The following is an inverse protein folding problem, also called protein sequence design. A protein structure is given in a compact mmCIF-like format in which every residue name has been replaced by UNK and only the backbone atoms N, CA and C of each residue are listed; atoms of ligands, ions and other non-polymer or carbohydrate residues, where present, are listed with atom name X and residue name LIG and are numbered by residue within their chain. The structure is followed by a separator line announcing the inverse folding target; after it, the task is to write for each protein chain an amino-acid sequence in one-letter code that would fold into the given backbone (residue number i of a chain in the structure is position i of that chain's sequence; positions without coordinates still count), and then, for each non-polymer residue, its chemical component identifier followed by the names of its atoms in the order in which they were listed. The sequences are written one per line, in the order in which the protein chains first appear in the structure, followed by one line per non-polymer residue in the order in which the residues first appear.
data_IF_580819736849
#
_entry.id   IF_580819736849
#
_cell.length_a   1.000
_cell.length_b   1.000
_cell.length_c   1.000
_cell.angle_alpha   90.00
_cell.angle_beta   90.00
_cell.angle_gamma   90.00
#
_symmetry.space_group_name_H-M   'P 1'
#
loop_
_entity.id
_entity.type
_entity.pdbx_description
1 polymer ?
#
# COMPACT_ATOMS: atom_id res chain seq x y z
N UNK A 1 16.19 35.94 -0.67
CA UNK A 1 15.39 35.22 -0.89
C UNK A 1 15.38 33.65 -1.53
N UNK A 2 15.73 33.71 -2.72
CA UNK A 2 15.86 32.73 -3.74
C UNK A 2 17.13 31.89 -3.80
N UNK A 3 17.86 31.95 -2.95
CA UNK A 3 18.76 30.94 -2.69
C UNK A 3 18.64 29.82 -1.68
N UNK A 4 17.98 30.49 -0.68
CA UNK A 4 17.63 29.24 0.63
C UNK A 4 16.53 28.35 -0.24
N UNK A 5 15.73 28.58 -1.06
CA UNK A 5 14.65 27.56 -1.77
C UNK A 5 15.68 26.95 -2.28
N UNK A 6 16.70 27.49 -3.31
CA UNK A 6 17.10 26.49 -4.29
C UNK A 6 18.16 25.16 -3.08
N UNK A 7 18.41 25.65 -1.68
CA UNK A 7 19.56 24.99 -0.96
C UNK A 7 18.64 23.76 -0.59
N UNK A 8 16.81 24.48 0.21
CA UNK A 8 16.35 23.12 0.08
C UNK A 8 15.88 22.48 -1.04
N UNK A 9 15.43 22.87 -2.22
CA UNK A 9 15.37 21.93 -2.66
C UNK A 9 16.50 20.85 -3.17
N UNK A 10 17.72 21.14 -2.98
CA UNK A 10 18.79 20.17 -3.94
C UNK A 10 19.27 19.32 -1.96
N UNK A 11 19.15 19.68 -0.90
CA UNK A 11 19.35 19.07 0.41
C UNK A 11 18.76 17.94 0.58
N UNK A 12 16.78 17.89 0.06
CA UNK A 12 15.73 17.43 -0.44
C UNK A 12 16.04 16.48 -1.17
N UNK A 13 16.32 16.58 -2.20
CA UNK A 13 16.70 15.60 -3.69
C UNK A 13 17.88 14.72 -3.00
N UNK A 14 19.02 15.28 -2.22
CA UNK A 14 20.45 14.57 -2.22
C UNK A 14 20.28 13.80 -1.20
N UNK A 15 19.24 14.33 -0.13
CA UNK A 15 19.17 13.46 0.96
C UNK A 15 17.71 12.50 1.22
N UNK A 16 16.57 12.97 0.48
CA UNK A 16 15.86 12.07 0.46
C UNK A 16 15.65 11.45 -0.17
N UNK A 17 16.57 10.83 -1.03
CA UNK A 17 15.88 9.68 -2.32
C UNK A 17 16.93 8.85 -1.60
N UNK A 18 17.86 9.02 -1.18
CA UNK A 18 19.24 7.77 -0.83
C UNK A 18 18.10 7.58 0.63
N UNK A 19 17.40 8.24 1.52
CA UNK A 19 17.11 7.63 2.67
C UNK A 19 15.59 6.88 2.38
N UNK A 20 14.74 7.58 1.33
CA UNK A 20 14.08 6.55 0.91
C UNK A 20 14.30 4.76 0.63
N UNK A 21 15.12 4.93 -0.10
CA UNK A 21 15.83 3.71 -0.98
C UNK A 21 16.19 2.75 0.59
N UNK A 22 16.84 3.21 1.46
CA UNK A 22 17.19 2.42 2.50
C UNK A 22 16.23 2.19 3.73
N UNK A 23 14.84 2.62 4.09
CA UNK A 23 13.93 3.08 4.92
C UNK A 23 13.10 1.66 4.14
N UNK A 24 12.54 1.70 2.85
CA UNK A 24 11.47 0.98 1.84
C UNK A 24 12.13 -0.12 1.20
N UNK A 25 13.22 -0.38 0.72
CA UNK A 25 13.40 -1.46 0.45
C UNK A 25 13.29 -1.25 -1.23
N UNK A 26 13.51 -2.44 -2.06
CA UNK A 26 13.23 -2.46 -3.35
C UNK A 26 11.58 -2.22 -3.60
N UNK A 27 11.30 -1.30 -4.32
CA UNK A 27 9.77 -1.39 -4.65
C UNK A 27 8.87 -2.56 -5.17
N UNK A 28 8.23 -3.44 -4.64
CA UNK A 28 7.87 -4.38 -5.44
C UNK A 28 7.45 -4.31 -6.56
N UNK A 29 7.23 -5.42 -7.73
CA UNK A 29 7.46 -5.29 -9.08
C UNK A 29 6.34 -4.52 -9.53
N UNK A 30 5.06 -4.40 -9.11
CA UNK A 30 4.38 -4.25 -9.44
C UNK A 30 4.16 -2.51 -9.56
N UNK A 31 4.66 -1.60 -8.04
CA UNK A 31 5.24 -0.37 -7.79
C UNK A 31 6.00 0.00 -9.18
N UNK A 32 6.77 -0.81 -9.25
CA UNK A 32 7.52 -0.58 -10.95
C UNK A 32 7.20 -0.47 -12.09
N UNK A 33 6.22 -0.71 -12.19
CA UNK A 33 5.56 -1.04 -13.43
C UNK A 33 4.50 0.79 -13.53
N UNK A 34 4.51 0.82 -12.38
CA UNK A 34 3.61 2.67 -12.69
C UNK A 34 4.82 3.61 -12.42
N UNK A 35 6.02 3.50 -11.94
CA UNK A 35 6.97 4.25 -12.38
C UNK A 35 7.42 4.58 -13.30
N UNK A 36 7.47 3.34 -14.09
CA UNK A 36 7.58 3.19 -15.55
C UNK A 36 7.25 4.17 -16.19
N UNK A 37 5.71 3.84 -16.03
CA UNK A 37 4.61 4.61 -16.98
C UNK A 37 4.69 6.40 -16.33
N UNK A 38 4.54 6.84 -15.26
CA UNK A 38 4.79 7.80 -14.96
C UNK A 38 5.97 8.59 -15.64
N UNK A 39 7.59 7.71 -15.75
CA UNK A 39 8.41 8.06 -16.20
C UNK A 39 8.66 8.35 -17.41
N UNK A 40 8.02 7.46 -18.14
CA UNK A 40 7.93 7.33 -19.80
C UNK A 40 6.76 8.67 -20.34
N UNK A 41 5.92 8.86 -19.62
CA UNK A 41 5.17 10.16 -20.08
C UNK A 41 5.66 11.58 -19.61
N UNK A 42 6.46 11.42 -18.02
CA UNK A 42 7.33 12.26 -17.78
C UNK A 42 8.35 12.90 -19.23
N UNK A 43 9.06 11.82 -19.98
CA UNK A 43 10.06 12.05 -20.28
C UNK A 43 9.37 12.65 -21.56
N UNK A 44 8.24 11.77 -22.09
CA UNK A 44 6.88 12.25 -23.19
C UNK A 44 7.43 14.04 -23.65
N UNK A 45 6.72 14.01 -22.14
CA UNK A 45 6.26 15.95 -21.87
C UNK A 45 7.63 17.03 -22.13
N UNK A 46 8.70 16.25 -21.49
CA UNK A 46 9.68 16.92 -21.54
C UNK A 46 10.61 16.98 -22.70
N UNK A 47 9.87 16.27 -23.60
CA UNK A 47 10.66 15.91 -24.76
C UNK A 47 12.22 15.76 -24.87
N UNK A 48 12.72 15.03 -24.26
CA UNK A 48 14.36 15.06 -24.04
C UNK A 48 14.12 13.44 -25.29
N UNK A 49 13.23 12.74 -25.27
CA UNK A 49 13.13 12.10 -26.47
C UNK A 49 13.44 12.48 -27.99
N UNK A 50 13.06 13.59 -28.26
CA UNK A 50 13.02 14.33 -29.53
C UNK A 50 14.43 14.30 -30.52
N UNK A 51 13.57 13.28 -31.51
CA UNK A 51 15.18 12.66 -32.17
C UNK A 51 15.70 13.96 -33.08
N UNK A 52 16.92 14.59 -33.35
CA UNK A 52 17.59 15.49 -33.89
C UNK A 52 16.78 15.30 -35.50
N UNK A 53 15.89 16.50 -35.95
CA UNK A 53 15.61 16.66 -37.32
C UNK A 53 16.36 15.32 -38.30
N UNK A 54 15.64 14.60 -39.10
CA UNK A 54 17.31 14.15 -39.99
C UNK A 54 17.14 14.68 -40.89
N UNK A 55 18.69 15.26 -40.74
CA UNK A 55 19.33 15.62 -42.43
C UNK A 55 18.82 14.59 -43.25
N UNK A 56 18.49 14.75 -44.66
CA UNK A 56 17.99 14.72 -45.45
C UNK A 56 18.85 13.55 -46.12
N UNK A 57 18.55 12.45 -45.55
CA UNK A 57 20.10 11.23 -47.04
C UNK A 57 19.02 10.63 -47.07
N UNK A 58 18.97 10.51 -48.47
CA UNK A 58 18.26 9.74 -49.22
C UNK A 58 18.04 8.28 -49.44
N UNK A 59 16.84 7.51 -49.16
CA UNK A 59 16.70 6.11 -49.68
C UNK A 59 17.78 5.03 -49.48
N UNK A 60 17.32 4.09 -48.87
CA UNK A 60 17.22 2.24 -49.60
C UNK A 60 16.34 1.26 -48.67
N UNK A 61 15.08 1.09 -48.99
CA UNK A 61 13.72 0.17 -48.96
C UNK A 61 15.12 -0.84 -48.17
N UNK A 62 14.21 -1.08 -47.19
CA UNK A 62 13.87 -2.72 -46.65
C UNK A 62 12.31 -2.98 -46.13
N UNK A 63 11.19 -3.45 -46.77
CA UNK A 63 10.22 -3.63 -46.66
C UNK A 63 10.42 -5.47 -44.98
N UNK A 64 10.09 -4.50 -44.19
CA UNK A 64 9.86 -5.97 -43.32
C UNK A 64 7.93 -6.09 -43.10
N UNK A 65 7.53 -7.08 -43.45
CA UNK A 65 6.14 -7.64 -42.90
C UNK A 65 6.36 -8.52 -42.31
N UNK A 66 5.94 -8.46 -40.34
CA UNK A 66 5.31 -9.79 -39.66
C UNK A 66 3.73 -9.74 -39.75
N UNK A 67 3.13 -11.13 -39.84
CA UNK A 67 2.18 -11.58 -40.28
C UNK A 67 1.04 -11.95 -39.21
N UNK A 68 -0.23 -12.08 -39.38
CA UNK A 68 -0.79 -11.41 -38.44
C UNK A 68 -1.45 -12.46 -38.17
N UNK A 69 -1.76 -12.56 -36.60
CA UNK A 69 -3.14 -13.76 -36.20
C UNK A 69 -4.46 -13.42 -36.05
N UNK A 70 -5.35 -13.91 -36.82
CA UNK A 70 -6.50 -13.46 -36.86
C UNK A 70 -7.68 -14.57 -35.86
N UNK A 71 -8.18 -13.81 -34.49
CA UNK A 71 -9.47 -14.78 -33.89
C UNK A 71 -10.37 -14.13 -33.89
N UNK A 72 -11.41 -14.13 -34.74
CA UNK A 72 -12.76 -14.08 -34.93
C UNK A 72 -13.59 -14.68 -33.54
N UNK A 73 -14.24 -14.03 -32.62
CA UNK A 73 -15.64 -14.63 -32.35
C UNK A 73 -16.64 -13.43 -31.61
N UNK A 74 -17.47 -13.04 -32.59
CA UNK A 74 -18.70 -12.21 -32.20
C UNK A 74 -19.54 -13.38 -32.02
N UNK A 75 -20.40 -13.49 -30.77
CA UNK A 75 -22.15 -13.92 -31.02
C UNK A 75 -22.70 -13.51 -29.08
N UNK A 76 -23.66 -12.90 -29.47
CA UNK A 76 -24.21 -12.33 -28.41
C UNK A 76 -25.79 -12.95 -27.48
N UNK A 77 -25.87 -12.10 -26.54
CA UNK A 77 -27.14 -12.61 -26.10
C UNK A 77 -27.14 -13.83 -24.44
N UNK A 78 -27.56 -12.57 -23.57
CA UNK A 78 -29.00 -13.33 -22.46
C UNK A 78 -28.34 -12.41 -21.32
N UNK A 79 -29.66 -11.82 -21.23
CA UNK A 79 -30.01 -11.02 -19.63
C UNK A 79 -31.09 -12.03 -18.96
N UNK A 80 -31.38 -11.62 -17.16
CA UNK A 80 -31.13 -11.77 -16.33
C UNK A 80 -31.21 -13.14 -15.59
N UNK A 81 -30.94 -13.22 -14.49
CA UNK A 81 -31.99 -13.01 -13.37
C UNK A 81 -31.94 -12.50 -12.00
N UNK A 82 -32.64 -11.57 -11.59
CA UNK A 82 -33.05 -11.41 -10.14
C UNK A 82 -31.85 -12.43 -8.58
N UNK A 83 -31.64 -11.29 -7.84
CA UNK A 83 -31.14 -11.37 -6.23
C UNK A 83 -31.97 -12.32 -5.78
N UNK A 84 -30.84 -12.76 -4.36
CA UNK A 84 -31.23 -12.38 -3.35
C UNK A 84 -30.04 -12.01 -2.55
N UNK A 85 -30.25 -12.10 -1.07
CA UNK A 85 -30.07 -10.54 -0.54
C UNK A 85 -28.53 -9.87 0.22
N UNK A 86 -27.98 -8.85 0.43
CA UNK A 86 -26.92 -8.59 1.35
C UNK A 86 -26.53 -9.46 2.74
N UNK A 87 -25.77 -10.88 2.91
CA UNK A 87 -25.42 -11.20 3.53
C UNK A 87 -24.27 -10.20 4.43
N UNK A 88 -24.71 -9.95 5.04
CA UNK A 88 -24.37 -8.82 6.56
C UNK A 88 -23.54 -10.59 7.14
N UNK A 89 -22.10 -10.26 6.84
CA UNK A 89 -21.14 -11.08 7.83
C UNK A 89 -21.76 -10.87 8.71
N UNK A 90 -22.58 -12.30 9.43
CA UNK A 90 -22.08 -12.49 10.59
C UNK A 90 -21.15 -12.44 11.31
N UNK A 91 -21.01 -12.20 12.39
CA UNK A 91 -19.41 -12.55 13.52
C UNK A 91 -19.51 -13.56 13.91
N UNK A 92 -18.95 -14.45 13.02
CA UNK A 92 -18.47 -15.43 13.37
C UNK A 92 -17.59 -15.31 14.68
N UNK A 93 -17.90 -15.26 15.89
CA UNK A 93 -17.21 -15.68 16.66
C UNK A 93 -16.52 -17.28 16.61
N UNK A 94 -15.96 -17.63 16.19
CA UNK A 94 -15.33 -18.39 16.03
C UNK A 94 -14.63 -19.10 16.88
N UNK A 95 -14.59 -20.49 17.91
CA UNK A 95 -14.08 -21.08 19.03
C UNK A 95 -12.32 -20.95 18.52
N UNK A 96 -12.33 -19.99 19.49
CA UNK A 96 -10.48 -20.01 19.81
C UNK A 96 -9.97 -21.12 19.64
N UNK A 97 -9.17 -21.50 19.05
CA UNK A 97 -7.84 -22.70 19.01
C UNK A 97 -7.35 -22.16 20.36
N UNK A 98 -7.07 -23.07 21.22
CA UNK A 98 -6.77 -23.47 22.73
C UNK A 98 -5.31 -22.59 22.14
N UNK A 99 -5.53 -21.12 22.89
CA UNK A 99 -4.45 -20.37 23.24
C UNK A 99 -3.50 -20.42 24.07
N UNK A 100 -2.43 -20.47 23.54
CA UNK A 100 -0.85 -20.79 24.56
C UNK A 100 -1.11 -19.23 25.58
N UNK A 101 -1.62 -19.93 27.02
CA UNK A 101 -1.57 -18.77 28.26
C UNK A 101 -0.75 -17.95 28.16
N UNK A 102 0.54 -18.62 27.87
CA UNK A 102 1.81 -17.70 27.93
C UNK A 102 1.45 -16.54 26.89
N UNK A 103 1.15 -16.43 25.55
CA UNK A 103 1.54 -15.70 24.79
C UNK A 103 0.07 -14.70 25.02
N UNK A 104 -1.59 -14.54 25.37
CA UNK A 104 -2.15 -14.20 25.77
C UNK A 104 -1.52 -13.33 27.04
N UNK A 105 -1.10 -14.21 28.19
CA UNK A 105 -0.33 -13.24 29.15
C UNK A 105 0.34 -12.20 28.59
N UNK A 106 1.14 -11.78 27.60
CA UNK A 106 1.92 -11.16 27.31
C UNK A 106 1.19 -10.15 26.47
N UNK A 107 0.65 -10.49 25.67
CA UNK A 107 -0.16 -9.85 24.83
C UNK A 107 -1.37 -9.01 25.63
N UNK A 108 -1.96 -8.97 26.75
CA UNK A 108 -3.21 -8.43 27.04
C UNK A 108 -2.64 -7.12 27.76
N UNK A 109 -1.29 -6.92 28.30
CA UNK A 109 -1.22 -5.19 28.34
C UNK A 109 -1.04 -4.59 27.30
N UNK A 110 -0.50 -4.80 26.12
CA UNK A 110 -0.64 -4.36 24.64
C UNK A 110 -1.84 -3.72 24.00
N UNK A 111 -2.84 -5.12 24.10
CA UNK A 111 -4.45 -5.09 23.73
C UNK A 111 -5.05 -3.88 24.83
N UNK A 112 -4.60 -3.73 26.28
CA UNK A 112 -5.20 -2.67 27.02
C UNK A 112 -4.82 -1.39 26.79
N UNK A 113 -3.55 -1.16 26.41
CA UNK A 113 -3.12 -0.23 25.18
C UNK A 113 -3.78 0.55 24.53
N UNK A 114 -3.62 -0.40 23.21
CA UNK A 114 -4.79 -0.32 22.02
C UNK A 114 -6.46 0.09 22.60
N UNK A 115 -6.75 -0.46 23.54
CA UNK A 115 -8.14 0.13 23.97
C UNK A 115 -8.12 1.57 24.72
N UNK A 116 -6.72 1.80 25.25
CA UNK A 116 -7.21 3.29 26.36
C UNK A 116 -6.43 4.47 24.92
N UNK A 117 -6.11 4.09 23.61
CA UNK A 117 -6.18 4.71 22.76
C UNK A 117 -7.17 4.72 21.87
N UNK A 118 -8.26 4.28 22.09
CA UNK A 118 -9.49 4.31 21.32
C UNK A 118 -9.76 3.57 20.11
N UNK A 119 -8.82 2.54 19.59
CA UNK A 119 -9.04 1.61 19.17
C UNK A 119 -10.24 0.73 18.98
N UNK A 120 -11.51 0.49 17.97
CA UNK A 120 -12.66 -0.11 17.87
C UNK A 120 -12.70 -1.39 17.63
N UNK A 121 -11.92 -1.51 16.75
CA UNK A 121 -11.47 -3.00 16.23
C UNK A 121 -10.38 -3.37 16.14
N UNK A 122 -10.11 -4.65 16.43
CA UNK A 122 -8.70 -5.20 16.21
C UNK A 122 -8.98 -7.01 15.86
N UNK A 123 -7.69 -7.59 15.05
CA UNK A 123 -8.25 -8.64 14.73
C UNK A 123 -6.32 -9.25 14.48
N UNK A 124 -6.18 -10.35 15.00
CA UNK A 124 -4.45 -11.37 14.51
C UNK A 124 -5.02 -12.00 13.83
N UNK A 125 -4.54 -12.20 12.63
CA UNK A 125 -4.65 -13.18 11.64
C UNK A 125 -3.09 -13.93 11.04
N UNK A 126 -3.32 -15.51 11.10
CA UNK A 126 -1.98 -15.95 10.39
C UNK A 126 -2.07 -15.68 8.91
N UNK A 127 -0.74 -15.46 8.46
CA UNK A 127 -0.83 -14.26 7.37
C UNK A 127 0.03 -15.42 6.60
N UNK A 128 -0.10 -14.77 4.64
CA UNK A 128 1.33 -15.88 4.63
C UNK A 128 0.98 -17.39 3.84
N UNK A 129 1.79 -17.42 2.68
CA UNK A 129 1.27 -19.21 1.74
C UNK A 129 1.46 -20.55 3.02
N UNK A 130 2.70 -19.94 4.31
CA UNK A 130 3.08 -21.28 5.25
C UNK A 130 2.52 -20.58 6.62
N UNK A 131 1.62 -19.74 6.80
CA UNK A 131 0.60 -19.49 8.54
C UNK A 131 1.89 -19.13 8.84
N UNK A 132 3.24 -19.08 8.33
CA UNK A 132 4.14 -18.73 9.62
C UNK A 132 4.62 -16.80 9.94
N UNK A 133 3.88 -16.35 9.17
CA UNK A 133 3.73 -14.60 9.67
C UNK A 133 2.14 -14.79 10.06
N UNK A 134 2.17 -13.40 11.32
CA UNK A 134 1.08 -13.01 11.77
C UNK A 134 0.51 -11.44 11.02
N UNK A 135 -0.44 -11.28 10.77
CA UNK A 135 -0.82 -10.22 10.10
C UNK A 135 -1.90 -9.46 11.47
N UNK A 136 -1.17 -8.45 12.25
CA UNK A 136 -1.88 -7.83 13.12
C UNK A 136 -2.37 -6.55 12.64
N UNK A 137 -3.93 -6.14 12.61
CA UNK A 137 -4.68 -5.36 12.39
C UNK A 137 -5.50 -4.30 13.60
N UNK A 138 -5.50 -3.27 13.18
CA UNK A 138 -6.63 -2.28 14.01
C UNK A 138 -7.08 -1.08 13.74
N UNK A 139 -8.02 -0.72 13.46
CA UNK A 139 -8.96 0.37 13.27
C UNK A 139 -9.43 1.54 14.58
N UNK A 140 -9.25 2.61 14.20
CA UNK A 140 -8.87 3.84 15.35
C UNK A 140 -9.59 5.32 14.68
N UNK A 141 -10.76 5.45 15.20
CA UNK A 141 -11.48 6.81 14.89
C UNK A 141 -10.61 7.69 14.69
N UNK A 142 -10.98 8.78 13.46
CA UNK A 142 -10.44 10.04 13.36
C UNK A 142 -11.09 11.04 13.84
N UNK A 143 -11.26 11.44 15.47
CA UNK A 143 -12.40 12.66 15.83
C UNK A 143 -13.94 12.09 16.41
N UNK A 144 -14.55 12.89 16.33
CA UNK A 144 -16.26 12.71 16.83
C UNK A 144 -17.02 11.69 16.12
N UNK A 145 -16.52 11.87 14.47
CA UNK A 145 -17.54 11.34 13.76
C UNK A 145 -16.93 9.61 13.33
N UNK A 146 -17.41 8.72 13.64
CA UNK A 146 -17.43 7.31 13.06
C UNK A 146 -16.82 6.87 11.94
N UNK A 147 -17.30 8.08 10.74
CA UNK A 147 -17.42 7.94 9.74
C UNK A 147 -15.32 7.88 9.10
N UNK A 148 -14.82 8.22 9.63
CA UNK A 148 -13.67 8.20 9.55
C UNK A 148 -12.53 7.36 10.34
N UNK A 149 -12.21 6.60 9.77
CA UNK A 149 -11.17 5.64 10.84
C UNK A 149 -9.48 5.53 9.87
N UNK A 150 -8.72 5.43 10.52
CA UNK A 150 -7.36 5.22 10.44
C UNK A 150 -6.98 3.49 10.71
N UNK A 151 -6.48 3.12 9.80
CA UNK A 151 -6.48 1.63 9.58
C UNK A 151 -5.17 1.38 9.82
N UNK A 152 -4.86 0.63 11.37
CA UNK A 152 -3.19 0.53 11.28
C UNK A 152 -2.77 -1.27 11.06
N UNK A 153 -1.68 -1.68 10.49
CA UNK A 153 -1.35 -3.17 10.32
C UNK A 153 -0.09 -3.14 10.54
N UNK A 154 0.41 -4.31 11.05
CA UNK A 154 2.06 -5.05 10.98
C UNK A 154 1.89 -6.48 10.65
N UNK A 155 3.38 -6.78 9.87
CA UNK A 155 2.60 -8.18 9.96
C UNK A 155 4.35 -8.98 10.28
N UNK A 156 4.51 -9.59 11.20
CA UNK A 156 6.37 -10.21 11.64
C UNK A 156 5.73 -11.85 12.26
N UNK A 157 7.35 -12.30 12.09
CA UNK A 157 6.84 -14.27 11.87
C UNK A 157 6.45 -14.27 13.61
N UNK A 158 6.58 -13.17 14.64
CA UNK A 158 5.66 -13.38 15.66
C UNK A 158 4.70 -12.71 16.01
N UNK A 159 3.67 -13.62 16.86
CA UNK A 159 2.37 -12.67 16.58
C UNK A 159 2.41 -11.12 17.82
N UNK A 160 3.26 -11.51 18.78
CA UNK A 160 3.81 -10.29 20.13
C UNK A 160 4.43 -9.30 19.23
N UNK A 161 5.62 -9.45 18.46
CA UNK A 161 6.25 -8.39 17.40
C UNK A 161 5.10 -7.87 16.76
N UNK A 162 4.46 -8.66 16.05
CA UNK A 162 3.37 -8.02 15.19
C UNK A 162 2.34 -6.77 16.01
N UNK A 163 1.94 -7.03 16.76
CA UNK A 163 0.99 -6.00 18.04
C UNK A 163 1.95 -5.25 18.68
N UNK A 164 3.33 -5.19 18.63
CA UNK A 164 4.35 -4.30 19.54
C UNK A 164 4.29 -3.20 18.53
N UNK A 165 4.52 -3.76 16.96
CA UNK A 165 4.93 -2.52 15.80
C UNK A 165 3.48 -1.79 16.17
N UNK A 166 2.65 -1.93 15.85
CA UNK A 166 1.44 -1.36 15.80
C UNK A 166 1.29 -0.51 16.91
N UNK A 167 1.16 -0.93 18.07
CA UNK A 167 1.12 0.15 19.11
C UNK A 167 2.09 0.98 18.89
N UNK A 168 3.57 0.29 18.62
CA UNK A 168 4.03 1.65 18.67
C UNK A 168 3.72 2.62 16.98
N UNK A 169 3.12 2.22 16.36
CA UNK A 169 2.61 2.96 15.02
C UNK A 169 1.50 4.11 15.46
N UNK A 170 0.42 3.20 16.50
CA UNK A 170 -0.64 4.26 16.44
C UNK A 170 -0.09 5.63 17.73
N UNK A 171 0.47 5.07 18.58
CA UNK A 171 1.37 5.94 19.85
C UNK A 171 2.33 7.10 19.20
N UNK A 172 2.71 7.01 18.12
CA UNK A 172 3.26 7.68 17.24
C UNK A 172 2.31 8.92 16.27
N UNK A 173 1.33 7.86 15.95
CA UNK A 173 0.80 8.80 15.08
C UNK A 173 -0.27 9.59 15.97
N UNK A 174 -0.79 8.97 17.46
CA UNK A 174 -1.33 10.22 18.31
C UNK A 174 -0.57 11.56 18.55
N UNK A 175 0.76 11.13 18.99
CA UNK A 175 1.53 12.40 19.29
C UNK A 175 1.17 13.72 18.04
N UNK A 176 1.37 12.63 16.86
CA UNK A 176 1.23 13.84 15.72
C UNK A 176 0.09 14.26 15.25
N UNK A 177 -1.57 13.76 16.02
CA UNK A 177 -2.49 14.36 15.77
C UNK A 177 -2.98 15.49 16.66
N UNK A 178 -2.24 15.11 18.06
CA UNK A 178 -2.54 15.91 19.30
C UNK A 178 -2.14 17.52 19.24
N UNK A 179 -0.67 17.16 18.44
CA UNK A 179 -0.07 18.89 18.34
C UNK A 179 -0.72 19.12 16.48
N UNK A 180 -1.37 19.33 15.88
CA UNK A 180 -2.06 19.44 14.83
C UNK A 180 -3.70 20.11 15.24
N UNK A 181 -4.09 19.65 16.32
CA UNK A 181 -5.64 20.21 16.93
C UNK A 181 -5.85 21.05 17.70
N UNK A 182 -4.54 21.80 17.80
CA UNK A 182 -4.04 23.43 18.56
C UNK A 182 -4.34 24.25 17.50
#
# INVERSE_FOLDING_TARGET
MATFFRALVMLSVLVGLPAAWIYYGPLPPEGQRVVDRVVSAAKEAVGWNTPPPPLLIDSADVNYQPPAPAWSTGAPIAAPPVAPPLVTPVVATEPAPARSHSFQEQVEPLLAQLRQFGVIEYALERWGDGGKLYRFRCEMPLGASEEFTQQFEAVAADPQVSVEQVVAEVSQWQLTHRSAGM
#
